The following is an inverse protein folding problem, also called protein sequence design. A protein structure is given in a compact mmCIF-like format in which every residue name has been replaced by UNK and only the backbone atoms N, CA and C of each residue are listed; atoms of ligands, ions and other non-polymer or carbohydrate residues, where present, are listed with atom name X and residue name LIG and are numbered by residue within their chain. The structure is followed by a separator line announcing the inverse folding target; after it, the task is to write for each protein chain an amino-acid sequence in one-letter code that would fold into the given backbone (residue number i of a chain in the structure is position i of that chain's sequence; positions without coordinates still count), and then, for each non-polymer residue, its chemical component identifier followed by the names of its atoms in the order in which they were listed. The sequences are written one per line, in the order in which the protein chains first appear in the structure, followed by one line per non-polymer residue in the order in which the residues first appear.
data_IF_167458738676
#
_entry.id   IF_167458738676
#
_cell.length_a   1.000
_cell.length_b   1.000
_cell.length_c   1.000
_cell.angle_alpha   90.00
_cell.angle_beta   90.00
_cell.angle_gamma   90.00
#
_symmetry.space_group_name_H-M   'P 1'
#
loop_
_entity.id
_entity.type
_entity.pdbx_description
1 polymer ?
#
# COMPACT_ATOMS: atom_id res chain seq x y z
N UNK A 1 29.99 1.12 -35.04
CA UNK A 1 29.87 0.83 -34.08
C UNK A 1 28.47 0.28 -33.93
N UNK A 2 28.49 -1.01 -33.69
CA UNK A 2 26.71 -1.68 -33.79
C UNK A 2 25.89 -1.43 -31.91
N UNK A 3 24.92 -0.85 -32.65
CA UNK A 3 23.91 -0.89 -31.51
C UNK A 3 23.29 -2.59 -30.89
N UNK A 4 23.65 -2.70 -29.83
CA UNK A 4 23.14 -4.12 -29.78
C UNK A 4 21.73 -4.13 -28.99
N UNK A 5 21.10 -4.62 -29.47
CA UNK A 5 19.65 -4.54 -29.59
C UNK A 5 19.54 -5.93 -28.12
N UNK A 6 19.15 -5.46 -27.05
CA UNK A 6 18.69 -6.03 -25.79
C UNK A 6 17.44 -7.26 -26.26
N UNK A 7 17.38 -8.17 -26.56
CA UNK A 7 16.20 -8.79 -26.87
C UNK A 7 15.48 -9.06 -25.45
N UNK A 8 14.39 -8.91 -25.33
CA UNK A 8 13.16 -9.04 -24.15
C UNK A 8 12.90 -10.25 -24.27
N UNK A 9 13.23 -11.19 -23.94
CA UNK A 9 13.00 -12.47 -23.79
C UNK A 9 11.15 -12.61 -23.50
N UNK A 10 10.02 -12.94 -24.54
CA UNK A 10 9.23 -13.05 -24.13
C UNK A 10 8.81 -14.47 -23.78
N UNK A 11 8.06 -14.50 -22.52
CA UNK A 11 7.82 -15.67 -21.56
C UNK A 11 6.99 -16.75 -22.30
N UNK A 12 7.26 -18.09 -22.37
CA UNK A 12 6.89 -19.09 -22.90
C UNK A 12 5.26 -19.30 -22.64
N UNK A 13 4.72 -19.51 -23.27
CA UNK A 13 3.03 -19.41 -23.29
C UNK A 13 2.87 -20.68 -22.90
N UNK A 14 3.74 -21.89 -23.05
CA UNK A 14 2.90 -23.00 -21.80
C UNK A 14 3.18 -23.07 -20.49
N UNK A 15 3.85 -22.22 -20.27
CA UNK A 15 4.10 -21.69 -18.67
C UNK A 15 2.36 -20.99 -18.09
N UNK A 16 2.02 -20.24 -18.81
CA UNK A 16 0.75 -19.97 -18.14
C UNK A 16 -0.59 -20.33 -17.97
N UNK A 17 -0.26 -21.95 -18.98
CA UNK A 17 -1.06 -22.71 -18.84
C UNK A 17 -1.11 -23.26 -16.89
N UNK A 18 -0.44 -23.36 -16.84
CA UNK A 18 -0.15 -24.05 -15.23
C UNK A 18 -0.62 -23.42 -13.97
N UNK A 19 -1.03 -21.86 -14.05
CA UNK A 19 -1.74 -21.16 -13.02
C UNK A 19 -3.17 -21.74 -12.68
N UNK A 20 -2.71 -22.95 -11.77
CA UNK A 20 -4.26 -23.07 -11.29
C UNK A 20 -4.33 -22.00 -9.88
N UNK A 21 -4.76 -20.79 -10.47
CA UNK A 21 -5.42 -20.15 -9.51
C UNK A 21 -6.48 -20.99 -8.53
N UNK A 22 -6.85 -20.90 -7.56
CA UNK A 22 -8.24 -21.28 -7.05
C UNK A 22 -9.12 -20.23 -7.76
N UNK A 23 -10.57 -21.03 -7.61
CA UNK A 23 -11.96 -20.33 -8.51
C UNK A 23 -11.95 -19.27 -7.63
N UNK A 24 -12.15 -17.87 -7.91
CA UNK A 24 -12.74 -16.63 -7.05
C UNK A 24 -13.75 -17.72 -6.27
N UNK A 25 -13.47 -17.55 -4.93
CA UNK A 25 -14.84 -17.29 -3.92
C UNK A 25 -15.62 -17.06 -4.82
N UNK A 26 -17.11 -17.98 -4.56
CA UNK A 26 -17.83 -17.07 -4.93
C UNK A 26 -18.59 -16.01 -4.77
N UNK A 27 -18.74 -15.22 -5.30
CA UNK A 27 -19.52 -14.24 -5.31
C UNK A 27 -20.61 -14.02 -4.07
N UNK A 28 -20.36 -13.75 -2.70
CA UNK A 28 -21.10 -14.19 -1.72
C UNK A 28 -23.13 -14.10 -2.66
N UNK A 29 -23.72 -15.25 -2.25
CA UNK A 29 -25.04 -15.69 -2.85
C UNK A 29 -25.39 -14.59 -2.07
N UNK A 30 -26.40 -13.90 -2.64
CA UNK A 30 -27.17 -13.15 -1.76
C UNK A 30 -28.19 -13.27 -1.13
N UNK A 31 -27.95 -13.99 0.17
CA UNK A 31 -28.36 -14.24 1.73
C UNK A 31 -28.08 -12.97 2.59
N UNK A 32 -28.30 -12.12 2.60
CA UNK A 32 -28.32 -10.78 3.95
C UNK A 32 -26.94 -11.46 5.13
N UNK A 33 -25.73 -11.83 4.79
CA UNK A 33 -25.46 -11.30 6.11
C UNK A 33 -25.00 -10.20 6.53
N UNK A 34 -25.38 -10.24 7.99
CA UNK A 34 -25.82 -8.85 8.38
C UNK A 34 -23.82 -8.22 8.63
N UNK A 35 -23.90 -7.14 8.20
CA UNK A 35 -22.62 -6.46 8.05
C UNK A 35 -22.07 -7.06 9.11
N UNK A 36 -20.93 -7.45 8.75
CA UNK A 36 -19.86 -7.72 10.37
C UNK A 36 -19.52 -6.71 10.42
N UNK A 37 -20.17 -5.80 11.58
CA UNK A 37 -19.52 -4.41 11.99
C UNK A 37 -18.03 -4.16 12.38
N UNK A 38 -17.38 -3.40 12.08
CA UNK A 38 -15.76 -2.98 11.97
C UNK A 38 -15.68 -3.46 13.67
N UNK A 39 -14.64 -4.15 14.17
CA UNK A 39 -14.47 -3.60 15.80
C UNK A 39 -14.51 -2.89 16.33
N UNK A 40 -14.46 -2.40 17.81
CA UNK A 40 -14.64 -1.22 18.03
C UNK A 40 -12.98 -0.93 18.32
N UNK A 41 -12.36 0.21 17.87
CA UNK A 41 -10.82 0.87 18.60
C UNK A 41 -10.89 2.08 17.42
N UNK A 42 -9.40 2.81 17.56
CA UNK A 42 -8.67 3.82 16.55
C UNK A 42 -8.81 3.18 15.60
N UNK A 43 -8.82 4.26 14.45
CA UNK A 43 -8.39 4.30 13.14
C UNK A 43 -6.68 4.28 13.80
N UNK A 44 -5.81 3.19 12.97
CA UNK A 44 -4.31 3.70 12.98
C UNK A 44 -3.58 4.19 11.67
N UNK A 45 -3.06 5.80 11.52
CA UNK A 45 -2.37 5.84 10.22
C UNK A 45 -1.00 6.02 10.13
N UNK A 46 -0.31 4.95 9.85
CA UNK A 46 0.84 5.01 10.05
C UNK A 46 1.63 5.04 8.77
N UNK A 47 2.67 6.16 8.75
CA UNK A 47 3.47 7.03 7.52
C UNK A 47 5.05 6.52 7.63
N UNK A 48 5.38 5.45 6.64
CA UNK A 48 6.88 4.61 6.60
C UNK A 48 7.62 6.10 6.35
N UNK A 49 8.38 6.34 6.93
CA UNK A 49 9.31 7.50 6.40
C UNK A 49 10.66 7.20 6.66
N UNK A 50 11.81 7.69 5.54
CA UNK A 50 13.19 7.73 5.82
C UNK A 50 13.87 8.96 5.06
N UNK A 51 14.46 9.50 5.86
CA UNK A 51 14.88 10.89 5.69
C UNK A 51 14.02 11.99 4.46
N UNK A 52 12.90 12.13 5.72
CA UNK A 52 11.75 13.11 4.79
C UNK A 52 11.36 14.37 6.34
N UNK A 53 12.67 15.01 6.95
CA UNK A 53 12.34 15.85 7.86
C UNK A 53 11.97 17.04 6.92
N UNK A 54 12.36 17.59 5.75
CA UNK A 54 11.64 18.41 5.15
C UNK A 54 9.99 18.49 5.02
N UNK A 55 9.65 17.09 4.81
CA UNK A 55 8.06 16.87 4.46
C UNK A 55 7.37 16.53 5.75
N UNK A 56 7.48 15.75 6.44
CA UNK A 56 7.27 14.73 7.77
C UNK A 56 5.58 15.87 8.32
N UNK A 57 6.52 16.53 9.20
CA UNK A 57 5.86 17.47 10.04
C UNK A 57 3.85 18.24 8.87
N UNK A 58 4.39 18.58 7.67
CA UNK A 58 3.03 19.21 7.12
C UNK A 58 2.51 17.56 6.33
N UNK A 59 2.73 15.98 6.69
CA UNK A 59 1.74 15.37 6.77
C UNK A 59 1.17 14.99 7.51
N UNK A 60 1.99 15.30 8.93
CA UNK A 60 1.53 14.53 10.34
C UNK A 60 0.06 15.95 10.49
N UNK A 61 0.23 17.15 9.88
CA UNK A 61 -0.51 18.08 10.54
C UNK A 61 -1.81 18.43 10.10
N UNK A 62 -1.32 17.55 8.66
CA UNK A 62 -2.64 17.28 8.02
C UNK A 62 -4.05 15.68 8.36
N UNK A 63 -3.46 15.18 8.82
CA UNK A 63 -4.00 13.81 9.24
C UNK A 63 -5.42 14.50 10.06
N UNK A 64 -6.34 13.95 10.05
CA UNK A 64 -7.77 14.18 10.71
C UNK A 64 -7.94 13.31 12.05
N UNK A 65 -7.91 14.25 13.35
CA UNK A 65 -7.94 13.24 14.67
C UNK A 65 -9.01 12.33 14.68
N UNK A 66 -10.50 12.59 14.04
CA UNK A 66 -11.78 11.94 13.88
C UNK A 66 -11.95 11.49 12.61
N UNK A 67 -12.14 10.21 12.16
CA UNK A 67 -13.31 9.69 11.08
C UNK A 67 -14.59 8.58 11.50
N UNK A 68 -15.39 9.47 11.08
CA UNK A 68 -16.77 8.89 11.53
C UNK A 68 -16.67 8.57 12.78
N UNK A 69 -16.52 9.82 13.80
CA UNK A 69 -16.23 9.34 15.45
C UNK A 69 -15.47 8.23 15.85
N UNK A 70 -14.85 7.71 15.60
CA UNK A 70 -13.37 7.54 15.36
C UNK A 70 -12.34 7.99 15.26
N UNK A 71 -11.19 8.05 16.80
CA UNK A 71 -9.98 8.22 16.95
C UNK A 71 -9.14 8.19 15.93
N UNK A 72 -8.31 8.79 15.26
CA UNK A 72 -7.25 8.75 14.87
C UNK A 72 -5.99 8.65 15.18
N UNK A 73 -5.17 7.71 15.48
CA UNK A 73 -4.06 7.85 15.94
C UNK A 73 -3.04 7.64 14.66
N UNK A 74 -2.03 8.93 14.62
CA UNK A 74 -0.69 9.17 13.37
C UNK A 74 0.26 8.48 14.15
N UNK A 75 0.81 7.47 13.47
CA UNK A 75 2.52 6.72 13.25
C UNK A 75 3.48 7.14 12.23
N UNK A 76 4.37 7.55 12.94
CA UNK A 76 5.89 7.70 11.73
C UNK A 76 6.28 5.95 12.30
N UNK A 77 6.57 5.78 11.08
CA UNK A 77 7.85 4.22 11.28
C UNK A 77 8.63 4.88 10.54
N UNK A 78 9.97 5.31 11.43
CA UNK A 78 11.03 5.60 10.91
C UNK A 78 11.89 4.74 10.67
N UNK A 79 12.07 4.47 9.15
CA UNK A 79 13.22 3.46 8.52
C UNK A 79 14.85 3.82 9.35
N UNK A 80 14.86 4.21 10.12
CA UNK A 80 16.71 4.51 10.63
C UNK A 80 16.68 6.17 9.70
N UNK A 81 16.08 6.65 9.63
CA UNK A 81 16.77 8.02 9.56
C UNK A 81 18.02 8.95 9.57
N UNK A 82 18.93 9.13 9.06
CA UNK A 82 20.12 9.83 9.74
C UNK A 82 19.90 11.75 9.84
N UNK A 83 18.81 12.54 9.35
CA UNK A 83 18.58 13.68 9.28
C UNK A 83 17.56 13.86 11.11
N UNK A 84 16.65 14.75 10.18
CA UNK A 84 15.63 14.64 12.31
C UNK A 84 14.33 14.71 11.74
N UNK A 85 14.06 13.69 11.28
CA UNK A 85 12.67 12.94 10.79
C UNK A 85 11.88 12.32 11.93
N UNK A 86 12.34 11.71 12.78
CA UNK A 86 12.10 11.31 13.82
C UNK A 86 11.60 12.78 15.04
N UNK A 87 11.91 13.62 15.08
CA UNK A 87 12.43 14.49 16.08
C UNK A 87 11.66 15.41 15.38
N UNK A 88 11.03 16.02 14.35
CA UNK A 88 9.94 16.54 13.36
C UNK A 88 8.75 15.86 13.50
N UNK A 89 8.49 14.48 13.38
CA UNK A 89 7.31 14.12 12.92
C UNK A 89 6.99 14.17 14.80
N UNK A 90 7.51 13.86 15.95
CA UNK A 90 7.08 13.91 17.50
C UNK A 90 7.01 15.01 17.72
N UNK A 91 7.48 16.42 17.09
CA UNK A 91 6.90 17.87 17.44
C UNK A 91 5.76 17.81 16.83
N UNK A 92 5.26 17.31 15.81
CA UNK A 92 4.37 17.80 15.10
C UNK A 92 3.19 16.73 15.83
N UNK A 93 3.18 15.93 16.36
CA UNK A 93 2.33 15.22 16.80
C UNK A 93 1.59 13.88 16.72
N UNK A 94 3.22 13.38 16.25
CA UNK A 94 2.88 11.82 15.46
C UNK A 94 3.65 11.01 16.68
N UNK A 95 2.82 10.07 16.87
CA UNK A 95 4.23 8.72 17.64
C UNK A 95 4.51 8.13 16.71
N UNK A 96 5.95 7.79 17.14
CA UNK A 96 7.47 7.65 16.16
C UNK A 96 7.62 6.26 16.57
N UNK A 97 7.90 5.38 16.14
CA UNK A 97 8.18 4.28 16.23
C UNK A 97 9.74 4.09 14.94
N UNK A 98 10.80 3.71 15.97
CA UNK A 98 12.32 3.98 14.93
C UNK A 98 12.62 2.25 15.20
N UNK A 99 13.01 1.88 13.85
CA UNK A 99 13.47 0.48 13.55
C UNK A 99 15.42 0.83 13.76
N UNK A 100 15.83 2.04 13.80
CA UNK A 100 17.20 2.03 14.66
C UNK A 100 18.24 2.14 13.28
N UNK A 101 17.61 1.50 12.23
CA UNK A 101 18.81 1.26 10.67
C UNK A 101 17.31 1.36 9.96
N UNK A 102 17.94 1.45 8.28
CA UNK A 102 17.43 1.41 7.11
C UNK A 102 16.97 -0.05 7.47
N UNK A 103 15.92 -0.44 7.23
CA UNK A 103 15.43 -1.66 6.64
C UNK A 103 14.73 -2.23 5.91
N UNK A 104 14.18 -0.70 5.11
CA UNK A 104 13.69 -0.91 3.55
C UNK A 104 11.99 -0.43 3.91
N UNK A 105 11.24 -0.24 2.74
CA UNK A 105 10.25 0.07 2.78
C UNK A 105 9.03 -0.76 3.16
N UNK A 106 9.37 -2.01 2.96
CA UNK A 106 8.66 -3.31 3.48
C UNK A 106 8.78 -3.40 4.34
N UNK A 107 9.95 -3.32 5.19
CA UNK A 107 9.95 -3.43 7.09
C UNK A 107 9.57 -2.67 7.48
N UNK A 108 9.41 -1.08 7.05
CA UNK A 108 8.75 -0.46 7.95
C UNK A 108 7.20 -0.51 7.69
N UNK A 109 6.50 -0.84 6.96
CA UNK A 109 4.73 -1.19 6.53
C UNK A 109 4.67 -2.33 7.22
N UNK A 110 5.65 -3.57 7.45
CA UNK A 110 5.58 -4.50 8.48
C UNK A 110 5.10 -4.18 9.99
N UNK A 111 6.08 -3.26 10.16
CA UNK A 111 6.02 -2.83 11.75
C UNK A 111 4.91 -2.24 11.52
N UNK A 112 4.56 -1.07 10.89
CA UNK A 112 3.26 -0.04 10.87
C UNK A 112 2.10 -1.40 11.18
N UNK A 113 1.97 -1.93 10.47
CA UNK A 113 0.99 -3.07 10.46
C UNK A 113 0.92 -3.71 11.43
N UNK A 114 1.80 -4.21 12.02
CA UNK A 114 1.80 -4.77 13.67
C UNK A 114 1.72 -3.83 14.90
N UNK A 115 2.10 -2.47 14.66
CA UNK A 115 1.95 -1.65 15.20
C UNK A 115 0.50 -1.05 15.79
N UNK A 116 -0.11 -1.23 14.80
CA UNK A 116 -1.46 -1.11 14.59
C UNK A 116 -2.57 -1.59 15.07
N UNK A 117 -2.14 -3.59 15.07
CA UNK A 117 -2.95 -4.44 15.78
C UNK A 117 -2.42 -4.53 16.90
N UNK A 118 -1.35 -4.49 17.35
CA UNK A 118 -1.15 -4.08 19.02
C UNK A 118 -1.86 -2.92 19.98
N UNK A 119 -2.32 -2.12 19.11
CA UNK A 119 -2.97 -0.61 19.22
C UNK A 119 -4.27 -1.04 18.72
N UNK A 120 -4.88 -2.15 18.88
CA UNK A 120 -6.13 -2.84 18.69
C UNK A 120 -6.56 -1.41 17.42
N UNK A 121 -6.32 -1.30 16.41
CA UNK A 121 -6.91 -0.38 15.40
C UNK A 121 -8.05 -1.29 14.71
N UNK A 122 -9.14 -0.78 14.85
CA UNK A 122 -10.36 -0.81 14.06
C UNK A 122 -10.17 -1.07 12.55
N UNK A 123 -9.34 -0.51 12.14
CA UNK A 123 -8.67 -0.26 10.55
C UNK A 123 -7.38 0.46 10.84
N UNK A 124 -6.12 -0.27 10.27
CA UNK A 124 -5.04 0.18 9.77
C UNK A 124 -4.57 0.23 8.78
N UNK A 125 -4.29 2.04 8.46
CA UNK A 125 -4.36 2.62 6.73
C UNK A 125 -2.91 3.21 6.76
N UNK A 126 -2.00 3.30 5.95
CA UNK A 126 -0.82 3.98 5.50
C UNK A 126 -0.87 4.71 3.90
N UNK A 127 0.10 5.54 4.64
CA UNK A 127 0.37 6.64 3.24
C UNK A 127 2.01 6.95 3.46
N UNK A 128 2.65 7.42 1.99
CA UNK A 128 3.82 7.90 2.03
C UNK A 128 4.46 9.29 3.06
N UNK A 129 5.33 9.50 3.77
CA UNK A 129 5.89 10.80 4.56
C UNK A 129 6.08 11.71 3.42
N UNK A 130 6.23 11.54 2.05
CA UNK A 130 7.04 12.43 1.10
C UNK A 130 6.07 13.83 1.05
N UNK A 131 4.41 14.20 1.37
CA UNK A 131 3.61 14.65 1.20
C UNK A 131 2.97 14.51 -0.82
N UNK A 132 3.35 13.17 -1.04
CA UNK A 132 2.49 12.96 -2.34
C UNK A 132 0.77 12.62 -2.66
N UNK A 133 0.35 11.99 -1.21
CA UNK A 133 -0.75 11.75 -0.97
C UNK A 133 -1.05 12.51 0.29
N UNK A 134 -2.83 12.79 0.12
CA UNK A 134 -3.12 13.77 0.55
C UNK A 134 -3.90 12.84 2.25
N UNK A 135 -3.36 12.89 3.17
CA UNK A 135 -3.46 12.45 4.51
C UNK A 135 -5.14 12.51 5.36
N UNK A 136 -5.68 13.83 4.86
CA UNK A 136 -7.27 14.34 4.67
C UNK A 136 -8.26 13.32 4.45
N UNK A 137 -7.57 12.64 2.88
CA UNK A 137 -8.65 11.59 2.03
C UNK A 137 -8.60 10.59 2.88
N UNK A 138 -8.14 10.07 4.31
CA UNK A 138 -8.43 9.47 4.80
C UNK A 138 -9.92 8.43 4.77
N UNK A 139 -10.69 9.04 5.22
CA UNK A 139 -12.07 9.06 5.18
C UNK A 139 -12.67 7.97 4.47
N UNK A 140 -12.26 8.12 2.84
CA UNK A 140 -12.34 7.82 1.81
C UNK A 140 -11.81 6.02 1.83
N UNK A 141 -10.81 5.68 2.07
CA UNK A 141 -10.25 4.92 2.06
C UNK A 141 -10.98 3.40 3.44
N UNK A 142 -11.63 4.40 4.45
CA UNK A 142 -11.38 3.58 5.87
C UNK A 142 -13.39 3.11 5.84
N UNK A 143 -14.70 4.32 5.13
CA UNK A 143 -15.15 3.74 4.82
C UNK A 143 -16.03 2.74 4.63
N UNK A 144 -15.22 2.00 3.19
CA UNK A 144 -16.04 0.84 2.97
C UNK A 144 -15.66 -0.46 3.96
N UNK A 145 -14.37 -0.15 4.93
CA UNK A 145 -14.20 -1.01 5.64
C UNK A 145 -14.77 -1.14 6.89
N UNK A 146 -15.00 0.32 7.34
CA UNK A 146 -16.54 0.46 8.29
C UNK A 146 -18.18 0.14 8.04
N UNK A 147 -18.18 0.24 6.73
CA UNK A 147 -19.24 -0.51 6.36
C UNK A 147 -19.40 -1.90 6.08
N UNK A 148 -18.52 -2.41 6.75
CA UNK A 148 -18.12 -4.30 5.95
C UNK A 148 -18.49 -4.43 4.62
N UNK A 149 -18.13 -3.59 3.39
CA UNK A 149 -18.13 -3.85 1.93
C UNK A 149 -16.48 -4.10 1.65
N UNK A 150 -15.82 -4.03 2.21
CA UNK A 150 -14.48 -4.32 1.72
C UNK A 150 -13.37 -4.58 3.21
N UNK A 151 -12.45 -5.27 2.69
CA UNK A 151 -11.50 -5.69 4.15
C UNK A 151 -9.89 -4.99 3.60
N UNK A 152 -9.66 -4.88 2.05
CA UNK A 152 -8.79 -3.85 1.77
C UNK A 152 -9.19 -2.64 0.71
N UNK A 153 -8.46 -1.72 1.30
CA UNK A 153 -8.93 -0.52 0.35
C UNK A 153 -7.32 0.16 -0.20
N UNK A 154 -7.61 0.19 -1.54
CA UNK A 154 -6.33 1.08 -2.08
C UNK A 154 -6.94 2.47 -2.74
N UNK A 155 -6.27 3.32 -2.33
CA UNK A 155 -6.59 4.62 -2.82
C UNK A 155 -6.04 4.85 -4.14
N UNK A 156 -6.57 5.20 -5.46
CA UNK A 156 -6.42 4.59 -6.78
C UNK A 156 -6.25 6.09 -7.34
N UNK A 157 -5.23 6.79 -7.78
CA UNK A 157 -4.39 7.81 -8.27
C UNK A 157 -5.39 8.11 -9.89
N UNK A 158 -5.22 7.14 -10.58
CA UNK A 158 -6.34 6.93 -11.51
C UNK A 158 -7.39 7.04 -11.76
N UNK A 159 -8.15 6.70 -10.91
CA UNK A 159 -9.34 7.08 -10.80
C UNK A 159 -9.91 8.52 -10.16
N UNK A 160 -8.77 9.18 -9.19
CA UNK A 160 -8.74 10.48 -9.26
C UNK A 160 -8.17 11.53 -9.65
N UNK A 161 -7.86 12.53 -8.99
CA UNK A 161 -7.11 14.05 -9.97
C UNK A 161 -5.27 13.88 -9.61
N UNK A 162 -4.80 13.55 -10.72
CA UNK A 162 -3.57 13.57 -11.15
C UNK A 162 -3.50 14.76 -11.15
N UNK A 163 -2.55 15.51 -9.97
CA UNK A 163 -2.61 17.02 -10.46
C UNK A 163 -0.87 17.01 -11.29
N UNK A 164 0.11 15.91 -10.52
CA UNK A 164 1.11 16.11 -11.52
C UNK A 164 1.76 14.53 -11.32
N UNK A 165 2.21 13.78 -12.62
CA UNK A 165 2.74 12.29 -12.50
C UNK A 165 4.32 12.60 -13.97
N UNK A 166 4.78 12.29 -13.91
CA UNK A 166 6.24 12.04 -14.62
C UNK A 166 5.73 10.90 -15.80
N UNK A 167 5.81 11.39 -17.33
CA UNK A 167 5.11 10.53 -18.13
C UNK A 167 5.33 9.01 -17.74
N UNK A 168 6.77 9.10 -17.90
CA UNK A 168 7.87 7.81 -17.51
C UNK A 168 7.10 6.74 -16.31
N UNK A 169 6.88 7.70 -15.34
CA UNK A 169 6.31 6.75 -14.16
C UNK A 169 4.61 6.38 -14.21
N UNK A 170 3.93 7.44 -15.07
CA UNK A 170 2.30 7.17 -15.53
C UNK A 170 2.27 5.71 -16.08
N UNK A 171 3.32 5.50 -17.33
CA UNK A 171 3.49 4.41 -18.08
C UNK A 171 3.92 3.08 -17.29
N UNK A 172 4.77 3.27 -16.57
CA UNK A 172 5.40 2.05 -15.89
C UNK A 172 4.13 1.75 -14.87
N UNK A 173 3.99 2.45 -14.08
CA UNK A 173 2.92 2.01 -12.95
C UNK A 173 1.33 1.64 -14.14
N UNK A 174 1.08 2.02 -15.26
CA UNK A 174 0.18 1.23 -16.12
C UNK A 174 0.47 -0.25 -16.74
N UNK A 175 1.78 -0.30 -17.10
CA UNK A 175 2.11 -1.63 -17.08
C UNK A 175 2.54 -2.62 -16.45
N UNK A 176 2.89 -2.49 -14.89
CA UNK A 176 2.90 -3.01 -14.03
C UNK A 176 1.00 -3.27 -12.69
N UNK A 177 0.60 -2.19 -13.12
CA UNK A 177 -0.66 -2.81 -12.79
C UNK A 177 -1.38 -3.60 -13.92
N UNK A 178 -1.24 -3.36 -14.96
CA UNK A 178 -1.62 -4.42 -16.37
C UNK A 178 -1.29 -5.60 -15.75
N UNK A 179 -0.07 -6.01 -15.66
CA UNK A 179 0.63 -7.42 -15.27
C UNK A 179 -0.16 -7.78 -13.95
N UNK A 180 -0.28 -6.84 -12.80
CA UNK A 180 -0.96 -7.37 -11.36
C UNK A 180 -2.55 -7.71 -12.03
N UNK A 181 -3.50 -6.85 -12.58
CA UNK A 181 -4.64 -6.88 -13.51
C UNK A 181 -5.00 -8.63 -13.53
N UNK A 182 -3.94 -8.97 -14.56
CA UNK A 182 -3.56 -10.21 -15.20
C UNK A 182 -3.45 -11.41 -14.11
N UNK A 183 -2.50 -11.27 -13.43
CA UNK A 183 -2.32 -12.07 -12.41
C UNK A 183 -3.65 -12.39 -11.19
N UNK A 184 -4.06 -11.56 -10.86
CA UNK A 184 -5.07 -11.36 -9.89
C UNK A 184 -6.63 -11.84 -10.44
N UNK A 185 -6.90 -11.37 -12.07
CA UNK A 185 -8.31 -11.64 -12.49
C UNK A 185 -9.26 -10.43 -12.04
N UNK A 186 -8.63 -8.89 -11.56
CA UNK A 186 -9.70 -8.47 -10.77
C UNK A 186 -9.38 -7.07 -11.89
N UNK A 187 -10.43 -6.01 -11.47
CA UNK A 187 -10.18 -5.29 -12.09
C UNK A 187 -9.49 -3.59 -10.93
N UNK A 188 -8.74 -3.90 -11.75
CA UNK A 188 -7.37 -2.69 -10.33
C UNK A 188 -7.33 -1.88 -10.87
N UNK A 189 -7.30 -0.48 -10.91
CA UNK A 189 -6.71 0.96 -11.76
C UNK A 189 -5.42 1.55 -11.07
N UNK A 190 -5.31 1.16 -9.74
CA UNK A 190 -3.60 1.75 -9.50
C UNK A 190 -3.18 0.63 -8.45
N UNK A 191 -2.21 -0.78 -8.98
CA UNK A 191 -1.87 -1.61 -8.52
C UNK A 191 -0.51 -0.91 -7.60
N UNK A 192 0.03 0.45 -7.44
CA UNK A 192 0.91 0.82 -7.16
C UNK A 192 1.33 1.79 -6.31
N UNK A 193 -0.23 2.34 -5.79
CA UNK A 193 -0.44 3.52 -4.93
C UNK A 193 0.04 2.72 -3.59
N UNK A 194 0.64 3.84 -2.97
CA UNK A 194 1.33 3.84 -1.62
C UNK A 194 0.32 4.22 -0.01
N UNK A 195 -0.97 4.58 -0.75
CA UNK A 195 -2.60 5.23 0.23
C UNK A 195 -3.25 3.64 0.47
N UNK A 196 -3.68 2.79 1.76
CA UNK A 196 -3.89 1.96 1.74
C UNK A 196 -4.62 2.20 3.00
N UNK A 197 -5.45 0.74 2.52
CA UNK A 197 -6.17 0.63 4.42
C UNK A 197 -6.52 -0.59 4.32
N UNK A 198 -6.16 -1.51 5.69
CA UNK A 198 -6.77 -2.81 5.88
C UNK A 198 -7.95 -2.79 7.07
N UNK A 199 -9.08 -3.80 6.97
CA UNK A 199 -9.59 -4.50 7.87
C UNK A 199 -8.31 -4.77 9.47
N UNK A 200 -9.05 -4.99 10.76
CA UNK A 200 -8.36 -5.43 11.78
C UNK A 200 -7.63 -7.08 11.37
N UNK A 201 -8.59 -7.99 10.72
CA UNK A 201 -8.15 -8.99 10.17
C UNK A 201 -7.22 -9.32 9.56
N UNK A 202 -7.07 -8.36 8.12
CA UNK A 202 -6.31 -8.24 6.91
C UNK A 202 -5.48 -7.84 7.67
N UNK A 203 -4.71 -6.64 8.39
CA UNK A 203 -3.79 -6.60 8.82
C UNK A 203 -3.01 -7.62 9.63
N UNK A 204 -3.94 -8.33 10.70
CA UNK A 204 -3.01 -9.41 11.21
C UNK A 204 -2.29 -10.86 10.71
N UNK A 205 -3.37 -10.72 9.01
CA UNK A 205 -3.23 -11.91 8.80
C UNK A 205 -2.33 -11.85 7.00
N UNK A 206 -1.57 -10.23 7.03
CA UNK A 206 -1.23 -9.65 5.96
C UNK A 206 0.46 -10.44 6.05
N UNK A 207 0.85 -10.31 4.58
CA UNK A 207 2.40 -10.69 4.67
C UNK A 207 3.24 -10.10 4.00
N UNK A 208 3.86 -9.08 4.47
CA UNK A 208 5.14 -8.68 3.69
C UNK A 208 6.25 -9.45 3.42
N UNK A 209 6.44 -9.80 2.46
CA UNK A 209 7.67 -10.45 2.79
C UNK A 209 8.89 -10.12 1.85
N UNK A 210 9.15 -8.89 1.45
CA UNK A 210 9.93 -7.97 0.84
C UNK A 210 9.93 -6.72 1.04
N UNK A 211 11.21 -6.29 1.76
CA UNK A 211 11.71 -5.12 2.14
C UNK A 211 11.66 -3.83 1.20
N UNK A 212 11.72 -4.46 0.00
CA UNK A 212 11.68 -2.99 -1.31
C UNK A 212 10.88 -3.17 -1.69
N UNK A 213 9.27 -3.71 -2.87
CA UNK A 213 8.37 -3.19 -2.87
C UNK A 213 7.21 -4.04 -2.07
N UNK A 214 6.43 -4.09 -1.43
CA UNK A 214 5.20 -4.39 -0.77
C UNK A 214 3.90 -4.44 -1.91
N UNK A 215 3.70 -3.74 -3.05
CA UNK A 215 2.60 -3.25 -3.16
C UNK A 215 1.84 -4.62 -3.77
N UNK A 216 2.56 -5.20 -5.09
CA UNK A 216 1.93 -6.02 -5.38
C UNK A 216 2.23 -7.16 -4.92
N UNK A 217 2.60 -7.86 -3.86
CA UNK A 217 2.86 -9.09 -3.52
C UNK A 217 1.90 -8.83 -2.30
N UNK A 218 1.83 -7.54 -1.07
CA UNK A 218 0.40 -7.32 -0.29
C UNK A 218 -0.92 -7.11 -1.20
N UNK A 219 -0.98 -7.19 -2.20
CA UNK A 219 -2.49 -7.13 -2.90
C UNK A 219 -2.86 -8.67 -3.41
N UNK A 220 -1.63 -9.30 -4.03
CA UNK A 220 -1.83 -10.76 -3.81
C UNK A 220 -1.99 -11.52 -3.00
N UNK A 221 -1.13 -11.29 -1.99
CA UNK A 221 -1.36 -11.68 -0.58
C UNK A 221 -2.77 -11.99 -0.19
N UNK A 222 -3.29 -10.87 0.21
CA UNK A 222 -4.59 -10.35 0.77
C UNK A 222 -5.71 -11.48 0.18
N UNK A 223 -5.37 -10.70 -1.49
CA UNK A 223 -6.75 -11.21 -2.13
C UNK A 223 -6.25 -13.15 -2.49
N UNK A 224 -5.39 -13.47 -2.11
CA UNK A 224 -5.07 -15.09 -2.16
C UNK A 224 -5.65 -15.48 -0.87
N UNK A 225 -5.45 -14.77 0.25
CA UNK A 225 -6.47 -15.07 1.37
C UNK A 225 -8.20 -14.88 1.17
N UNK A 226 -8.70 -14.54 0.21
CA UNK A 226 -10.00 -14.62 -0.35
C UNK A 226 -10.89 -12.85 0.41
N UNK A 227 -9.38 -12.24 1.34
CA UNK A 227 -10.09 -10.55 1.10
C UNK A 227 -10.80 -9.41 0.16
N UNK A 228 -11.62 -8.76 0.76
CA UNK A 228 -12.62 -8.41 -0.17
C UNK A 228 -11.78 -6.77 -0.70
N UNK A 229 -11.59 -6.87 -1.91
CA UNK A 229 -11.00 -5.66 -2.22
C UNK A 229 -11.79 -4.36 -3.03
N UNK A 230 -11.56 -3.07 -2.52
CA UNK A 230 -11.98 -2.43 -3.49
C UNK A 230 -11.30 -1.44 -3.23
N UNK A 231 -11.20 -0.46 -4.42
CA UNK A 231 -10.30 0.85 -4.52
C UNK A 231 -11.36 2.11 -4.26
N UNK A 232 -10.98 3.01 -4.05
CA UNK A 232 -11.60 3.88 -3.97
C UNK A 232 -10.43 6.03 -4.84
N UNK A 233 -11.24 6.60 -5.18
CA UNK A 233 -10.68 7.83 -6.09
C UNK A 233 -9.40 8.60 -4.84
N UNK A 234 -8.35 8.94 -4.86
CA UNK A 234 -7.70 9.65 -4.50
C UNK A 234 -7.18 11.20 -5.47
N UNK A 235 -6.73 12.09 -4.25
CA UNK A 235 -5.56 13.08 -4.83
C UNK A 235 -4.31 12.57 -5.16
N UNK A 236 -3.49 12.89 -5.89
CA UNK A 236 -2.34 12.78 -6.05
C UNK A 236 -1.16 14.08 -6.30
N UNK A 237 -0.38 14.36 -5.39
CA UNK A 237 0.38 15.64 -6.01
C UNK A 237 1.70 15.40 -6.43
N UNK A 238 2.68 16.74 -5.93
CA UNK A 238 3.79 16.11 -6.75
C UNK A 238 4.54 16.60 -5.48
N UNK A 239 5.60 15.68 -5.30
CA UNK A 239 6.97 15.86 -4.38
C UNK A 239 7.38 16.97 -4.34
N UNK A 240 7.79 17.74 -3.16
CA UNK A 240 7.91 18.59 -2.90
C UNK A 240 9.12 18.81 -2.91
N UNK A 241 9.91 18.14 -2.00
CA UNK A 241 11.28 17.80 -2.23
C UNK A 241 12.04 16.24 -1.98
N UNK A 242 13.14 15.91 -2.06
CA UNK A 242 13.85 14.38 -1.52
C UNK A 242 13.85 14.04 -2.92
N UNK A 243 14.70 12.69 -3.20
CA UNK A 243 15.07 12.11 -4.09
C UNK A 243 14.37 10.59 -4.06
N UNK A 244 13.56 10.41 -5.28
CA UNK A 244 13.34 8.88 -5.73
C UNK A 244 14.12 7.70 -5.73
N UNK A 245 13.92 6.95 -5.05
CA UNK A 245 15.12 6.03 -4.92
C UNK A 245 14.60 4.52 -5.24
N UNK A 246 13.86 5.02 -6.57
CA UNK A 246 13.27 3.74 -7.01
C UNK A 246 14.23 3.18 -8.04
N UNK A 247 15.31 2.62 -8.72
CA UNK A 247 15.65 2.18 -9.60
C UNK A 247 14.89 1.23 -10.04
N UNK A 248 14.52 0.95 -11.60
CA UNK A 248 14.02 -0.05 -12.42
C UNK A 248 14.41 -1.43 -12.47
N UNK A 249 15.62 -1.06 -12.97
CA UNK A 249 16.38 -2.47 -12.91
C UNK A 249 16.46 -3.37 -11.62
N UNK A 250 16.73 -2.50 -10.46
CA UNK A 250 16.48 -3.53 -8.64
C UNK A 250 15.19 -3.59 -8.48
N UNK A 251 13.71 -2.72 -8.78
CA UNK A 251 13.08 -2.67 -8.95
C UNK A 251 12.09 -4.28 -9.56
N UNK A 252 12.68 -4.55 -11.24
CA UNK A 252 12.08 -5.61 -11.85
C UNK A 252 12.69 -7.07 -11.19
N UNK A 253 14.29 -7.17 -10.99
CA UNK A 253 14.89 -7.99 -10.27
C UNK A 253 14.19 -8.68 -9.12
N UNK A 254 13.68 -7.89 -8.26
CA UNK A 254 13.25 -8.19 -6.72
C UNK A 254 11.34 -8.36 -6.87
N UNK A 255 10.79 -7.95 -7.79
CA UNK A 255 9.40 -8.18 -7.89
C UNK A 255 8.81 -9.71 -8.63
N UNK A 256 9.68 -9.44 -10.06
CA UNK A 256 9.32 -10.78 -10.67
C UNK A 256 9.77 -11.92 -10.12
N UNK A 257 10.68 -12.53 -9.35
CA UNK A 257 10.55 -13.76 -8.44
C UNK A 257 9.52 -13.59 -7.28
N UNK A 258 9.55 -12.67 -6.75
CA UNK A 258 8.46 -12.70 -5.96
C UNK A 258 6.60 -12.88 -6.10
N UNK A 259 6.33 -12.06 -7.32
CA UNK A 259 5.33 -12.50 -7.96
C UNK A 259 5.12 -13.84 -8.37
N UNK A 260 6.08 -14.40 -9.07
CA UNK A 260 6.16 -15.97 -9.59
C UNK A 260 5.61 -16.85 -8.37
N UNK A 261 6.41 -16.25 -7.20
CA UNK A 261 6.30 -17.28 -5.93
C UNK A 261 4.72 -17.09 -5.30
N UNK A 262 4.47 -15.86 -5.28
CA UNK A 262 2.82 -15.61 -4.77
C UNK A 262 1.96 -16.57 -5.71
N UNK A 263 2.00 -16.38 -6.80
CA UNK A 263 1.09 -17.18 -7.78
C UNK A 263 1.72 -18.64 -7.79
N UNK A 264 2.38 -19.15 -7.46
CA UNK A 264 3.01 -20.96 -7.23
C UNK A 264 2.76 -21.30 -5.96
N UNK A 265 2.07 -20.13 -4.87
CA UNK A 265 2.18 -20.76 -3.28
C UNK A 265 0.77 -21.03 -3.02
N UNK A 266 -0.38 -21.20 -3.82
CA UNK A 266 -2.14 -21.12 -4.05
C UNK A 266 -2.12 -22.25 -4.53
#
# INVERSE_FOLDING_TARGET
MAAGAVAVAVPDPSLLGRLRLAPPPPSPASGAASPVSAPDGPIVLFLPAHNEEASVAGVVSRVPRLVRGRTVRCLVIDDGSTDRTAEVAAAAGAEVVSLGRNQGLGAAVRRGLAEAVERGAAVAAFCDADGEYAPEELERLVVPILAGRADYVVGSRFSGDIRRMLPHRRLGNRVLTAALRYAARLRLTDGQSGYRALSAAAATNAEVIHDFNYAQVLTLDLLGKGYRYAEVPIGYGFRTSGRSFVRLGRYLRAVVPAVHRELNAA
#
